data_IF_638279324449
#
_entry.id   IF_638279324449
#
_cell.length_a   1.000
_cell.length_b   1.000
_cell.length_c   1.000
_cell.angle_alpha   90.00
_cell.angle_beta   90.00
_cell.angle_gamma   90.00
#
_symmetry.space_group_name_H-M   'P 1'
#
loop_
_entity.id
_entity.type
_entity.pdbx_description
1 polymer ?
#
# COMPACT_ATOMS: atom_id res chain seq x y z
N UNK A 1 -9.65 -4.61 2.17
CA UNK A 1 -8.76 -4.72 2.72
C UNK A 1 -8.19 -3.13 3.67
N UNK A 2 -8.41 -3.67 4.66
CA UNK A 2 -7.28 -2.94 5.82
C UNK A 2 -5.97 -2.95 5.56
N UNK A 3 -4.86 -2.43 5.56
CA UNK A 3 -3.40 -2.89 5.80
C UNK A 3 -3.07 -2.00 6.56
N UNK A 4 -1.72 -2.06 7.53
CA UNK A 4 -0.28 -1.09 8.24
C UNK A 4 0.51 -0.68 7.39
N UNK A 5 0.41 0.23 7.36
CA UNK A 5 1.45 1.46 6.95
C UNK A 5 2.66 1.60 7.22
N UNK A 6 3.81 1.23 7.27
CA UNK A 6 4.71 1.91 7.92
C UNK A 6 5.86 3.02 7.70
N UNK A 7 5.50 3.60 6.88
CA UNK A 7 6.04 4.88 6.18
C UNK A 7 6.26 5.56 7.56
N UNK A 8 7.62 6.45 7.43
CA UNK A 8 8.10 7.76 8.71
C UNK A 8 8.09 7.08 9.71
N UNK A 9 7.75 5.60 9.89
CA UNK A 9 8.07 5.32 11.55
C UNK A 9 9.85 4.82 11.68
N UNK A 10 9.93 5.37 12.96
CA UNK A 10 11.73 4.95 13.21
C UNK A 10 11.38 3.57 13.37
N UNK A 11 12.89 2.91 13.04
CA UNK A 11 12.79 1.45 13.02
C UNK A 11 12.60 0.83 14.34
N UNK A 12 13.50 1.72 15.78
CA UNK A 12 13.07 1.53 17.07
C UNK A 12 11.60 1.50 17.28
N UNK A 13 11.13 1.89 16.72
CA UNK A 13 9.43 2.12 17.00
C UNK A 13 8.28 1.25 16.40
N UNK A 14 9.57 0.87 15.46
CA UNK A 14 7.75 -0.16 14.27
C UNK A 14 7.59 -1.14 14.86
N UNK A 15 8.67 -2.20 15.73
CA UNK A 15 8.31 -3.25 16.14
C UNK A 15 6.96 -3.24 17.19
N UNK A 16 6.81 -2.41 18.60
CA UNK A 16 5.91 -1.84 19.00
C UNK A 16 4.66 -1.63 18.07
N UNK A 17 4.51 -0.79 17.10
CA UNK A 17 3.71 -0.29 16.13
C UNK A 17 3.03 -1.70 15.53
N UNK A 18 3.59 -2.29 15.03
CA UNK A 18 3.44 -3.50 14.19
C UNK A 18 2.95 -4.53 14.59
N UNK A 19 3.35 -5.03 15.64
CA UNK A 19 2.30 -5.77 17.17
C UNK A 19 1.47 -5.43 17.42
N UNK A 20 0.95 -4.28 17.98
CA UNK A 20 -0.20 -3.14 17.95
C UNK A 20 -0.75 -3.62 17.12
N UNK A 21 -0.93 -3.10 15.67
CA UNK A 21 -1.30 -3.45 14.67
C UNK A 21 -1.77 -5.07 14.35
N UNK A 22 -1.26 -6.32 14.79
CA UNK A 22 -1.19 -7.44 14.54
C UNK A 22 -2.24 -7.66 15.69
N UNK A 23 -1.63 -6.80 17.02
CA UNK A 23 -2.96 -7.20 18.21
C UNK A 23 -4.24 -6.69 18.24
N UNK A 24 -4.45 -5.47 16.98
CA UNK A 24 -5.83 -5.17 16.90
C UNK A 24 -6.47 -5.13 15.79
N UNK A 25 -6.16 -6.73 14.87
CA UNK A 25 -6.34 -7.37 13.76
C UNK A 25 -6.25 -7.19 12.52
N UNK A 26 -4.93 -6.24 12.26
CA UNK A 26 -4.51 -6.36 10.88
C UNK A 26 -3.86 -7.10 11.11
N UNK A 27 -4.21 -7.21 9.50
CA UNK A 27 -3.16 -8.72 8.62
C UNK A 27 -2.30 -8.83 7.26
N UNK A 28 -2.17 -7.28 7.04
CA UNK A 28 -1.56 -6.60 5.92
C UNK A 28 -0.91 -5.67 6.50
N UNK A 29 0.51 -6.20 6.39
CA UNK A 29 1.51 -4.90 6.82
C UNK A 29 2.42 -4.66 5.81
N UNK A 30 2.83 -3.30 5.43
CA UNK A 30 3.39 -2.75 4.06
C UNK A 30 4.66 -2.13 4.46
N UNK A 31 5.58 -2.80 4.14
CA UNK A 31 6.89 -1.69 4.42
C UNK A 31 7.95 -1.40 3.15
N UNK A 32 8.64 -1.03 2.98
CA UNK A 32 10.01 -0.82 1.71
C UNK A 32 10.95 -0.68 2.00
N UNK A 33 12.08 -1.34 1.68
CA UNK A 33 13.26 -1.26 1.61
C UNK A 33 13.57 0.79 1.97
N UNK A 34 13.69 1.65 1.48
CA UNK A 34 13.20 2.74 1.74
C UNK A 34 13.23 3.83 2.76
N UNK A 35 12.39 2.75 3.75
CA UNK A 35 11.40 3.23 5.07
C UNK A 35 12.71 2.43 6.05
N UNK A 36 13.77 1.91 5.61
CA UNK A 36 15.08 1.74 7.05
C UNK A 36 14.51 0.80 8.17
N UNK A 37 12.88 0.33 8.08
CA UNK A 37 12.03 -0.15 8.79
C UNK A 37 12.12 -1.61 9.06
N UNK A 38 12.72 -2.45 8.16
CA UNK A 38 12.43 -3.98 8.02
C UNK A 38 12.54 -4.64 9.20
N UNK A 39 13.66 -4.43 9.93
CA UNK A 39 13.78 -5.08 11.13
C UNK A 39 12.90 -4.85 12.24
N UNK A 40 12.60 -3.56 12.34
CA UNK A 40 11.54 -3.09 13.20
C UNK A 40 10.29 -3.94 12.87
N UNK A 41 10.16 -3.77 11.52
CA UNK A 41 8.90 -4.48 10.95
C UNK A 41 8.62 -6.19 11.22
N UNK A 42 9.88 -6.77 11.59
CA UNK A 42 10.00 -8.12 11.52
C UNK A 42 10.30 -8.43 12.13
N UNK A 43 10.65 -8.17 13.40
CA UNK A 43 10.32 -8.20 14.90
C UNK A 43 9.02 -7.85 15.53
N UNK A 44 8.04 -6.63 14.92
CA UNK A 44 7.13 -6.50 14.82
C UNK A 44 6.03 -7.66 14.99
N UNK A 45 6.21 -8.40 13.81
CA UNK A 45 5.26 -9.67 13.36
C UNK A 45 5.89 -10.32 13.72
N UNK A 46 6.65 -11.40 14.53
CA UNK A 46 7.02 -12.10 15.64
C UNK A 46 6.89 -12.02 16.57
N UNK A 47 6.43 -11.13 17.22
CA UNK A 47 6.22 -10.99 18.33
C UNK A 47 4.53 -10.38 18.81
N UNK A 48 3.82 -10.16 17.39
CA UNK A 48 2.49 -9.89 17.46
C UNK A 48 1.56 -11.09 16.57
N UNK A 49 2.31 -12.23 16.14
CA UNK A 49 2.15 -14.10 15.78
C UNK A 49 2.40 -14.20 17.26
N UNK A 50 3.16 -14.12 18.12
CA UNK A 50 3.25 -14.72 19.50
C UNK A 50 2.44 -14.62 20.15
N UNK A 51 1.91 -13.07 20.73
CA UNK A 51 0.81 -12.86 21.32
C UNK A 51 -0.65 -13.10 20.88
N UNK A 52 -0.79 -13.75 19.92
CA UNK A 52 -1.80 -13.41 19.15
C UNK A 52 -1.82 -15.04 18.87
N UNK A 53 -1.15 -16.07 18.96
CA UNK A 53 -1.00 -17.23 18.41
C UNK A 53 -1.42 -17.36 17.03
N UNK A 54 -1.23 -16.50 16.27
CA UNK A 54 -1.46 -16.71 15.10
C UNK A 54 -0.24 -17.14 14.23
N UNK A 55 0.21 -17.01 12.86
CA UNK A 55 0.92 -18.06 12.58
C UNK A 55 1.69 -17.02 11.01
N UNK A 56 2.13 -17.06 10.70
CA UNK A 56 3.02 -16.68 9.69
C UNK A 56 2.00 -16.39 8.02
N UNK A 57 1.52 -17.21 7.86
CA UNK A 57 0.27 -17.51 6.70
C UNK A 57 -1.07 -16.62 7.10
N UNK A 58 -1.05 -16.30 8.33
CA UNK A 58 -2.25 -15.55 8.88
C UNK A 58 -2.23 -13.95 8.53
N UNK A 59 -0.78 -13.83 8.03
CA UNK A 59 -0.38 -12.56 7.61
C UNK A 59 -0.14 -12.64 6.05
N UNK A 60 -0.27 -11.01 5.54
CA UNK A 60 0.03 -10.37 4.16
C UNK A 60 1.00 -9.29 4.51
N UNK A 61 2.17 -10.07 4.07
CA UNK A 61 4.03 -8.97 4.44
C UNK A 61 4.17 -8.28 2.88
N UNK A 62 3.99 -7.26 2.62
CA UNK A 62 4.55 -6.38 1.65
C UNK A 62 6.04 -5.38 2.12
N UNK A 63 7.06 -5.85 0.69
CA UNK A 63 8.04 -5.07 0.60
C UNK A 63 8.08 -4.50 -0.49
N UNK A 64 9.01 -4.00 -0.84
CA UNK A 64 9.52 -2.48 -2.17
C UNK A 64 10.92 -2.72 -2.45
N UNK A 65 10.88 -3.05 -3.72
CA UNK A 65 12.39 -2.20 -4.41
C UNK A 65 12.70 -0.99 -4.71
N UNK A 66 13.72 -0.39 -4.07
CA UNK A 66 14.20 0.65 -4.09
C UNK A 66 15.11 0.96 -5.09
N UNK A 67 15.75 2.30 -5.42
CA UNK A 67 16.61 2.36 -6.73
C UNK A 67 16.05 3.05 -7.80
N UNK A 68 17.24 3.71 -8.64
CA UNK A 68 16.76 4.32 -9.77
C UNK A 68 17.51 2.54 -10.96
N UNK A 69 18.50 2.14 -10.64
CA UNK A 69 19.02 0.87 -11.29
C UNK A 69 18.64 -0.34 -10.79
N UNK A 70 17.66 -0.60 -11.22
CA UNK A 70 17.01 -1.88 -11.49
C UNK A 70 17.25 -3.10 -12.26
N UNK A 71 18.30 -3.57 -12.18
CA UNK A 71 19.41 -4.41 -12.70
C UNK A 71 18.84 -5.74 -12.52
N UNK A 72 18.68 -6.92 -12.98
CA UNK A 72 18.01 -8.40 -12.79
C UNK A 72 18.90 -8.57 -10.92
N UNK A 73 20.54 -8.29 -11.05
CA UNK A 73 20.99 -8.89 -10.26
C UNK A 73 20.82 -7.62 -8.88
N UNK A 74 20.73 -6.71 -9.17
CA UNK A 74 20.82 -5.81 -7.63
C UNK A 74 19.24 -5.91 -7.17
N UNK A 75 18.11 -6.40 -7.79
CA UNK A 75 16.52 -6.58 -7.64
C UNK A 75 16.88 -7.88 -7.29
N UNK A 76 17.55 -9.00 -7.33
CA UNK A 76 17.77 -10.24 -6.43
C UNK A 76 18.54 -10.26 -4.87
N UNK A 77 19.58 -9.05 -5.33
CA UNK A 77 20.05 -8.48 -4.06
C UNK A 77 19.42 -8.25 -3.27
N UNK A 78 18.64 -7.11 -3.97
CA UNK A 78 17.62 -6.22 -2.63
C UNK A 78 16.50 -7.00 -2.15
N UNK A 79 16.07 -7.63 -2.82
CA UNK A 79 14.98 -9.10 -2.17
C UNK A 79 15.60 -10.06 -1.18
N UNK A 80 16.54 -10.36 -1.28
CA UNK A 80 17.31 -11.70 -0.01
C UNK A 80 17.72 -10.07 1.13
N UNK A 81 18.17 -8.79 1.10
CA UNK A 81 18.80 -8.25 1.87
C UNK A 81 17.13 -8.10 2.92
N UNK A 82 16.16 -7.78 2.15
CA UNK A 82 14.88 -7.48 2.89
C UNK A 82 14.08 -8.30 3.48
N UNK A 83 14.20 -9.69 2.76
CA UNK A 83 13.32 -11.42 3.61
C UNK A 83 14.90 -11.55 5.10
N UNK A 84 16.10 -11.05 5.13
CA UNK A 84 16.84 -11.04 5.76
C UNK A 84 16.67 -10.13 7.09
N UNK A 85 16.34 -9.12 6.71
CA UNK A 85 16.30 -7.63 7.63
C UNK A 85 14.68 -8.04 8.45
N UNK A 86 14.16 -8.39 7.34
CA UNK A 86 12.51 -8.75 8.41
C UNK A 86 12.61 -10.12 8.84
N UNK A 87 13.47 -10.80 8.86
CA UNK A 87 13.69 -11.97 9.42
C UNK A 87 12.15 -13.22 9.07
N UNK A 88 12.10 -13.42 7.75
CA UNK A 88 11.12 -13.79 6.82
C UNK A 88 11.84 -14.69 5.55
N UNK A 89 11.47 -16.45 5.37
CA UNK A 89 11.12 -17.22 4.57
C UNK A 89 10.73 -16.48 3.28
N UNK A 90 9.29 -15.72 3.15
CA UNK A 90 8.96 -15.10 1.71
C UNK A 90 8.02 -14.14 2.48
N UNK A 91 8.14 -13.35 1.25
CA UNK A 91 6.76 -12.18 1.09
C UNK A 91 6.24 -12.52 0.52
N UNK A 92 4.87 -12.05 0.74
CA UNK A 92 4.03 -12.23 0.07
C UNK A 92 3.20 -11.42 -1.30
N UNK A 93 3.75 -10.47 -1.10
CA UNK A 93 3.92 -9.14 -2.25
C UNK A 93 5.46 -8.38 -2.11
N UNK A 94 6.07 -8.56 -3.58
CA UNK A 94 6.89 -7.89 -3.61
C UNK A 94 6.35 -6.78 -5.00
N UNK A 95 6.80 -5.24 -4.39
CA UNK A 95 6.92 -4.30 -5.63
C UNK A 95 7.78 -3.55 -6.30
N UNK A 96 7.81 -2.99 -7.37
CA UNK A 96 8.58 -2.08 -7.72
C UNK A 96 8.12 -0.76 -7.14
N UNK A 97 8.77 0.04 -6.24
CA UNK A 97 7.88 0.71 -5.67
C UNK A 97 7.91 2.33 -6.74
N UNK A 98 8.69 2.76 -7.75
CA UNK A 98 8.48 3.39 -8.48
C UNK A 98 9.46 3.55 -10.02
N UNK A 99 8.81 3.87 -10.55
CA UNK A 99 8.89 3.36 -11.94
C UNK A 99 10.58 4.02 -12.66
N UNK A 100 10.65 5.18 -12.00
CA UNK A 100 11.52 5.78 -12.23
C UNK A 100 11.79 6.55 -14.03
N UNK A 101 12.87 7.62 -14.14
CA UNK A 101 12.71 8.47 -15.22
C UNK A 101 13.15 7.47 -16.50
N UNK A 102 13.92 6.86 -16.24
CA UNK A 102 14.83 6.00 -17.64
C UNK A 102 13.98 4.58 -17.60
N UNK A 103 12.51 4.35 -17.44
CA UNK A 103 12.20 3.20 -17.53
C UNK A 103 13.06 1.98 -17.81
N UNK A 104 14.01 1.26 -16.14
CA UNK A 104 15.01 0.87 -16.41
C UNK A 104 14.22 -0.12 -15.72
N UNK A 105 13.08 -0.35 -15.45
CA UNK A 105 12.20 -1.70 -15.00
C UNK A 105 12.19 -2.87 -15.42
N UNK A 106 12.60 -3.30 -16.13
CA UNK A 106 12.32 -4.30 -17.25
C UNK A 106 13.06 -5.87 -17.00
N UNK A 107 14.18 -5.40 -16.31
CA UNK A 107 15.22 -6.31 -15.71
C UNK A 107 14.85 -7.05 -14.48
N UNK A 108 14.41 -5.30 -13.96
CA UNK A 108 14.02 -5.55 -12.33
C UNK A 108 12.43 -6.82 -12.68
N UNK A 109 11.42 -6.50 -13.38
CA UNK A 109 10.51 -7.58 -13.55
C UNK A 109 11.02 -9.17 -13.84
N UNK A 110 11.95 -9.06 -14.55
CA UNK A 110 12.11 -10.43 -14.56
C UNK A 110 12.99 -10.99 -13.60
N UNK A 111 13.52 -10.48 -12.98
CA UNK A 111 13.91 -10.89 -11.51
C UNK A 111 13.21 -11.01 -10.70
N UNK A 112 12.27 -10.02 -10.80
CA UNK A 112 11.08 -10.64 -9.61
C UNK A 112 10.10 -11.83 -9.97
N UNK A 113 9.91 -11.95 -11.88
CA UNK A 113 9.17 -12.93 -12.12
C UNK A 113 9.80 -14.72 -11.62
N UNK A 114 10.88 -14.71 -11.42
CA UNK A 114 12.21 -15.37 -11.33
C UNK A 114 12.18 -15.92 -9.99
N UNK A 115 11.71 -14.72 -8.96
CA UNK A 115 11.68 -14.93 -7.42
C UNK A 115 10.30 -15.41 -7.44
N UNK A 116 9.11 -14.93 -8.08
CA UNK A 116 7.95 -15.32 -7.87
C UNK A 116 7.80 -17.05 -8.24
N UNK A 117 8.31 -17.37 -9.62
CA UNK A 117 8.62 -18.99 -9.71
C UNK A 117 9.51 -20.25 -9.20
N UNK A 118 10.12 -19.00 -8.19
CA UNK A 118 10.88 -19.86 -7.62
C UNK A 118 10.34 -20.44 -5.89
N UNK A 119 9.10 -19.57 -6.05
CA UNK A 119 7.95 -19.45 -4.55
C UNK A 119 8.89 -18.50 -3.14
N UNK A 120 9.63 -17.84 -3.69
CA UNK A 120 10.05 -16.70 -2.93
C UNK A 120 9.24 -15.21 -2.48
N UNK A 121 8.35 -15.21 -3.13
CA UNK A 121 7.28 -14.54 -3.34
C UNK A 121 6.10 -15.11 -3.89
N UNK A 122 5.14 -14.65 -2.92
CA UNK A 122 3.66 -15.26 -3.06
C UNK A 122 3.06 -14.40 -4.75
N UNK A 123 3.52 -13.02 -4.83
CA UNK A 123 2.75 -12.00 -5.46
C UNK A 123 3.66 -10.90 -6.08
N UNK A 124 3.90 -10.45 -7.10
CA UNK A 124 4.33 -9.55 -7.43
C UNK A 124 3.58 -8.12 -8.39
N UNK A 125 3.93 -7.16 -7.99
CA UNK A 125 3.15 -5.59 -8.42
C UNK A 125 4.34 -4.96 -8.78
N UNK A 126 3.32 -3.68 -8.81
CA UNK A 126 4.08 -2.45 -8.99
C UNK A 126 4.00 -1.45 -7.76
N UNK A 127 4.10 -0.20 -7.89
CA UNK A 127 3.84 1.02 -7.05
C UNK A 127 3.97 2.49 -7.89
N UNK A 128 2.92 3.21 -8.00
CA UNK A 128 3.24 4.61 -9.01
C UNK A 128 3.47 4.38 -10.27
N UNK A 129 3.27 3.98 -10.65
CA UNK A 129 3.26 3.39 -12.07
C UNK A 129 2.24 4.24 -12.46
N UNK A 130 1.92 5.05 -13.72
CA UNK A 130 0.94 5.20 -14.59
C UNK A 130 0.55 4.88 -16.03
N UNK A 131 -0.38 4.96 -16.79
CA UNK A 131 -0.82 4.26 -17.43
C UNK A 131 0.56 3.40 -18.68
N UNK A 132 1.21 4.74 -19.13
CA UNK A 132 1.84 4.17 -20.32
C UNK A 132 3.18 3.40 -19.75
N UNK A 133 3.73 3.16 -18.15
CA UNK A 133 4.48 2.62 -17.96
C UNK A 133 4.21 1.14 -17.82
N UNK A 134 2.34 0.77 -17.14
CA UNK A 134 1.75 -0.31 -17.14
C UNK A 134 1.86 -0.71 -18.80
N UNK A 135 1.41 -0.10 -19.53
CA UNK A 135 1.20 -0.08 -21.25
C UNK A 135 2.82 -0.77 -21.63
N UNK A 136 3.95 -0.27 -21.10
CA UNK A 136 4.81 -0.65 -21.89
C UNK A 136 5.29 -1.84 -20.76
N UNK A 137 5.40 -2.19 -19.39
CA UNK A 137 5.58 -3.28 -18.86
C UNK A 137 4.64 -4.70 -18.77
N UNK A 138 3.70 -4.29 -19.42
CA UNK A 138 2.52 -5.12 -20.18
C UNK A 138 2.80 -6.13 -21.29
N UNK A 139 3.57 -5.12 -22.21
CA UNK A 139 4.02 -5.76 -23.63
C UNK A 139 5.36 -6.81 -23.75
N UNK A 140 6.01 -6.72 -22.06
CA UNK A 140 7.54 -7.98 -22.54
C UNK A 140 7.09 -8.75 -20.76
N UNK A 141 5.84 -8.29 -20.08
CA UNK A 141 5.76 -9.35 -19.04
C UNK A 141 5.05 -10.78 -19.15
N UNK A 142 5.44 -11.87 -18.49
CA UNK A 142 5.28 -13.15 -18.51
C UNK A 142 3.93 -13.30 -17.28
N UNK A 143 4.22 -12.90 -16.17
CA UNK A 143 3.90 -12.57 -15.35
C UNK A 143 2.75 -11.04 -15.08
N UNK A 144 1.60 -11.08 -15.26
CA UNK A 144 1.58 -9.52 -14.96
C UNK A 144 1.31 -9.14 -13.30
N UNK A 145 1.46 -7.92 -13.11
CA UNK A 145 1.08 -7.36 -11.51
C UNK A 145 -0.08 -7.62 -11.47
N UNK A 146 0.13 -8.00 -10.04
CA UNK A 146 -1.49 -8.24 -9.80
C UNK A 146 -2.21 -7.11 -9.02
N UNK A 147 -0.83 -5.98 -8.94
CA UNK A 147 -1.18 -4.69 -8.16
C UNK A 147 -0.71 -3.49 -8.18
N UNK A 148 -1.59 -2.30 -8.52
CA UNK A 148 -0.27 -1.13 -8.51
C UNK A 148 -1.23 -0.25 -7.37
N UNK A 149 0.34 -0.09 -6.21
CA UNK A 149 -0.53 0.92 -5.07
C UNK A 149 -0.10 2.07 -5.40
N UNK A 150 -1.03 3.01 -5.33
CA UNK A 150 -0.98 4.54 -5.76
C UNK A 150 -1.54 5.40 -4.90
N UNK A 151 -1.00 6.52 -5.02
CA UNK A 151 -1.42 7.90 -4.31
C UNK A 151 -2.68 7.91 -4.46
N UNK A 152 -3.58 7.75 -3.36
CA UNK A 152 -5.19 8.13 -3.97
C UNK A 152 -5.82 8.39 -2.24
N UNK A 153 -6.51 9.73 -2.82
CA UNK A 153 -8.04 10.10 -2.11
C UNK A 153 -8.37 10.85 -2.34
N UNK A 154 -9.72 11.52 -1.54
CA UNK A 154 -10.87 12.31 -2.47
C UNK A 154 -10.54 13.38 -3.60
N UNK A 155 -9.16 13.31 -2.70
CA UNK A 155 -8.67 15.14 -3.68
C UNK A 155 -7.76 14.59 -4.97
N UNK A 156 -7.31 12.81 -5.16
CA UNK A 156 -6.89 12.25 -6.49
C UNK A 156 -7.01 11.44 -6.48
N UNK A 157 -8.56 10.92 -7.34
CA UNK A 157 -9.37 9.95 -7.10
C UNK A 157 -8.53 8.37 -8.26
N UNK A 158 -7.54 9.27 -9.03
CA UNK A 158 -7.05 8.28 -10.31
C UNK A 158 -8.02 7.53 -11.16
N UNK A 159 -9.48 8.62 -11.84
CA UNK A 159 -10.33 7.62 -12.23
C UNK A 159 -9.57 6.79 -13.39
N UNK A 160 -9.13 7.69 -14.30
CA UNK A 160 -8.43 7.11 -15.57
C UNK A 160 -7.53 5.76 -15.79
N UNK A 161 -6.99 5.65 -14.48
CA UNK A 161 -5.76 4.56 -14.19
C UNK A 161 -6.44 3.79 -13.24
N UNK A 162 -7.12 3.87 -12.60
CA UNK A 162 -8.35 3.03 -12.16
C UNK A 162 -9.01 1.69 -13.31
N UNK A 163 -9.75 2.88 -13.87
CA UNK A 163 -10.43 2.14 -15.05
C UNK A 163 -9.19 1.26 -15.83
N UNK A 164 -8.37 2.14 -16.25
CA UNK A 164 -7.39 1.13 -16.70
C UNK A 164 -6.71 -0.19 -16.01
N UNK A 165 -6.44 -0.15 -15.23
CA UNK A 165 -5.87 -1.14 -14.05
C UNK A 165 -7.44 -2.19 -13.97
N UNK A 166 -8.43 -1.76 -14.25
CA UNK A 166 -9.59 -2.87 -14.02
C UNK A 166 -9.43 -3.76 -15.21
N UNK A 167 -9.58 -2.92 -16.28
CA UNK A 167 -9.60 -3.71 -17.61
C UNK A 167 -8.22 -4.72 -17.85
N UNK A 168 -7.83 -4.68 -17.22
CA UNK A 168 -6.29 -5.12 -17.12
C UNK A 168 -6.18 -6.54 -15.99
N UNK A 169 -7.25 -6.30 -15.33
CA UNK A 169 -7.41 -7.33 -13.65
C UNK A 169 -6.29 -7.09 -13.04
N UNK A 170 -5.88 -5.58 -12.72
CA UNK A 170 -4.66 -4.98 -11.70
C UNK A 170 -5.74 -4.75 -10.68
N UNK A 171 -5.30 -4.73 -9.43
CA UNK A 171 -6.13 -4.50 -8.21
C UNK A 171 -5.16 -2.83 -7.99
N UNK A 172 -6.37 -2.15 -6.94
CA UNK A 172 -5.52 -0.80 -7.01
C UNK A 172 -5.40 -1.15 -4.91
N UNK A 173 -4.49 -0.43 -4.68
CA UNK A 173 -4.10 -0.07 -3.24
C UNK A 173 -3.98 1.79 -3.43
N UNK A 174 -4.42 1.95 -1.74
CA UNK A 174 -4.45 3.54 -2.10
C UNK A 174 -3.05 3.58 -0.79
N UNK A 175 -1.78 4.81 -1.29
CA UNK A 175 -0.98 5.18 -0.23
C UNK A 175 -1.62 6.52 0.04
N UNK A 176 -1.36 7.30 1.53
CA UNK A 176 -1.96 8.64 1.75
C UNK A 176 -3.75 8.53 1.53
N UNK A 177 -4.23 7.67 2.16
CA UNK A 177 -5.84 7.55 1.52
C UNK A 177 -5.98 8.84 2.68
N UNK A 178 -5.55 8.77 4.26
CA UNK A 178 -5.95 10.73 4.44
C UNK A 178 -5.21 11.65 4.07
N UNK A 179 -4.62 11.90 3.29
CA UNK A 179 -3.94 12.42 2.82
C UNK A 179 -3.36 13.90 3.79
N UNK A 180 -2.28 12.89 4.35
CA UNK A 180 -1.26 13.41 5.57
C UNK A 180 -2.37 13.82 6.91
N UNK A 181 -3.70 14.12 6.65
CA UNK A 181 -4.83 14.44 8.12
C UNK A 181 -5.45 16.18 7.05
N UNK A 182 -4.91 16.50 5.69
CA UNK A 182 -5.24 17.56 5.13
C UNK A 182 -6.82 17.38 5.11
N UNK A 183 -7.31 16.57 5.09
CA UNK A 183 -8.94 16.63 4.75
C UNK A 183 -9.64 16.69 6.30
N UNK A 184 -9.28 15.72 7.08
CA UNK A 184 -9.93 16.03 7.93
C UNK A 184 -10.48 16.88 9.23
N UNK A 185 -10.22 18.39 8.44
CA UNK A 185 -11.09 19.83 8.93
C UNK A 185 -12.20 20.18 7.91
N UNK A 186 -12.21 19.42 6.93
CA UNK A 186 -13.32 19.54 5.72
C UNK A 186 -14.69 19.49 6.26
N UNK A 187 -15.48 20.32 6.08
CA UNK A 187 -16.69 20.84 6.58
C UNK A 187 -17.78 19.87 5.82
N UNK A 188 -17.66 19.45 4.77
CA UNK A 188 -18.82 18.47 3.77
C UNK A 188 -18.33 17.25 4.32
N UNK A 189 -17.08 16.73 4.43
CA UNK A 189 -16.36 15.25 5.05
C UNK A 189 -17.05 15.39 6.77
N UNK A 190 -17.11 16.55 7.44
CA UNK A 190 -17.40 16.57 9.05
C UNK A 190 -18.89 16.45 8.66
N UNK A 191 -19.58 16.62 7.76
CA UNK A 191 -21.38 16.41 7.39
C UNK A 191 -21.53 14.98 7.72
N UNK A 192 -20.72 14.41 6.51
CA UNK A 192 -21.28 12.86 6.01
C UNK A 192 -20.98 12.20 7.60
N UNK A 193 -19.49 12.72 7.85
CA UNK A 193 -19.20 12.20 9.23
C UNK A 193 -20.09 11.55 10.54
N UNK A 194 -20.96 12.99 10.85
CA UNK A 194 -21.77 13.16 11.59
C UNK A 194 -22.90 12.27 11.15
N UNK A 195 -23.67 12.43 10.08
CA UNK A 195 -24.85 11.80 9.57
C UNK A 195 -24.73 9.99 9.90
N UNK A 196 -23.14 9.60 9.41
CA UNK A 196 -22.96 8.16 9.91
C UNK A 196 -22.87 7.76 11.42
N UNK A 197 -22.04 9.06 12.37
CA UNK A 197 -21.51 8.32 14.10
C UNK A 197 -20.45 7.81 13.54
N UNK A 198 -19.74 8.53 12.77
CA UNK A 198 -18.27 8.14 12.57
C UNK A 198 -17.06 9.06 12.49
N UNK A 199 -15.74 9.00 12.11
CA UNK A 199 -14.94 10.37 11.94
C UNK A 199 -14.68 10.06 10.45
N UNK A 200 -14.30 11.29 10.43
CA UNK A 200 -13.73 11.84 8.63
C UNK A 200 -12.83 10.88 7.81
N UNK A 201 -11.89 10.32 8.75
CA UNK A 201 -11.11 9.28 8.35
C UNK A 201 -11.45 8.18 8.48
N UNK A 202 -12.78 7.62 9.09
CA UNK A 202 -13.37 6.38 8.68
C UNK A 202 -14.79 6.46 7.75
N UNK A 203 -15.02 7.50 7.18
CA UNK A 203 -15.41 8.21 5.80
C UNK A 203 -14.40 8.04 4.65
N UNK A 204 -13.49 8.49 4.41
CA UNK A 204 -12.38 8.52 3.62
C UNK A 204 -12.35 7.16 3.51
N UNK A 205 -11.65 5.85 4.53
CA UNK A 205 -11.42 4.73 4.47
C UNK A 205 -12.75 3.68 3.62
N UNK A 206 -13.90 4.19 4.56
CA UNK A 206 -15.02 3.71 3.34
C UNK A 206 -15.35 4.11 1.72
N UNK A 207 -14.98 5.03 1.73
CA UNK A 207 -15.18 5.64 0.29
C UNK A 207 -14.18 4.52 -0.67
N UNK A 208 -12.76 4.17 -0.13
CA UNK A 208 -12.15 3.46 -0.78
C UNK A 208 -12.26 2.30 -0.87
N UNK A 209 -12.82 1.48 0.02
CA UNK A 209 -13.27 0.06 0.44
C UNK A 209 -14.40 0.13 -0.19
N UNK A 210 -15.30 1.03 -0.49
CA UNK A 210 -17.05 0.81 -1.12
C UNK A 210 -16.13 0.69 -2.84
N UNK A 211 -15.58 1.36 -3.18
CA UNK A 211 -14.59 1.30 -4.84
C UNK A 211 -13.96 -0.01 -5.30
N UNK A 212 -13.87 -0.88 -4.26
CA UNK A 212 -13.04 -1.86 -3.93
C UNK A 212 -11.38 -1.94 -4.00
N UNK A 213 -10.99 -0.14 -3.45
CA UNK A 213 -9.62 0.02 -3.27
C UNK A 213 -9.17 -0.52 -2.04
N UNK A 214 -7.75 -1.35 -2.18
CA UNK A 214 -7.67 -1.99 -0.94
C UNK A 214 -6.77 -0.58 0.11
N UNK A 215 -6.69 -0.46 1.10
CA UNK A 215 -5.91 0.52 2.17
C UNK A 215 -4.96 0.45 2.56
N UNK A 216 -3.89 1.34 2.77
CA UNK A 216 -2.79 0.81 3.76
C UNK A 216 -2.77 2.72 4.43
N UNK A 217 -3.57 2.12 5.12
CA UNK A 217 -3.05 3.12 6.33
C UNK A 217 -1.99 3.69 7.35
N UNK A 218 -1.26 4.84 7.90
CA UNK A 218 -0.67 4.48 9.23
C UNK A 218 -1.01 5.27 10.16
N UNK A 219 -0.66 4.36 11.09
CA UNK A 219 -0.97 5.13 12.61
C UNK A 219 -0.07 4.49 13.75
N UNK A 220 -0.03 5.08 14.40
CA UNK A 220 1.47 4.83 15.14
C UNK A 220 0.29 4.50 17.13
N UNK A 221 -0.80 5.15 17.23
CA UNK A 221 -2.09 4.83 18.13
C UNK A 221 -2.55 3.48 18.19
N UNK A 222 -2.74 2.76 18.85
CA UNK A 222 -4.05 1.69 19.35
C UNK A 222 -5.23 2.23 18.63
N UNK A 223 -5.85 3.07 19.48
CA UNK A 223 -7.09 3.82 19.23
C UNK A 223 -7.22 3.94 17.86
N UNK A 224 -6.64 5.06 17.10
CA UNK A 224 -6.54 4.93 15.68
C UNK A 224 -6.67 3.91 15.06
N UNK A 225 -5.76 2.87 15.45
CA UNK A 225 -5.68 1.42 14.49
C UNK A 225 -6.88 0.79 14.67
N UNK A 226 -7.97 0.60 15.98
CA UNK A 226 -9.13 0.15 16.36
C UNK A 226 -10.09 0.90 15.38
N UNK A 227 -9.91 2.05 15.88
CA UNK A 227 -10.99 3.33 14.56
C UNK A 227 -10.91 3.27 13.63
N UNK A 228 -9.78 2.93 12.56
CA UNK A 228 -9.71 3.09 11.58
C UNK A 228 -10.61 1.32 10.36
N UNK A 229 -10.29 0.57 11.25
CA UNK A 229 -10.66 -0.75 11.41
C UNK A 229 -12.89 -0.59 11.67
N UNK A 230 -13.05 -0.01 12.26
CA UNK A 230 -14.47 0.28 12.40
C UNK A 230 -15.37 0.79 11.18
N UNK A 231 -15.26 0.39 9.89
CA UNK A 231 -15.34 0.58 8.60
C UNK A 231 -16.28 -0.70 8.15
N UNK A 232 -16.85 -1.69 8.48
CA UNK A 232 -17.18 -2.38 7.92
C UNK A 232 -18.85 -2.53 8.37
N UNK A 233 -19.08 -1.67 9.14
CA UNK A 233 -20.33 -1.74 9.77
C UNK A 233 -21.16 -0.64 9.38
N UNK A 234 -21.04 0.16 8.67
CA UNK A 234 -21.85 1.25 7.87
C UNK A 234 -21.29 1.18 6.64
N UNK A 235 -22.32 1.78 5.70
CA UNK A 235 -22.43 2.28 4.15
C UNK A 235 -22.71 3.31 4.06
N UNK A 236 -21.43 4.25 2.81
CA UNK A 236 -22.09 5.63 2.45
C UNK A 236 -23.05 5.37 1.22
N UNK A 237 -23.60 6.20 1.34
CA UNK A 237 -24.64 5.85 -0.02
C UNK A 237 -24.39 6.65 -1.12
N UNK A 238 -25.60 6.93 -2.11
CA UNK A 238 -24.98 7.51 -3.40
C UNK A 238 -24.87 8.79 -3.38
N UNK A 239 -25.46 9.84 -2.74
CA UNK A 239 -25.02 11.04 -1.98
C UNK A 239 -23.67 11.28 -1.78
N UNK A 240 -23.36 10.45 -0.62
CA UNK A 240 -21.96 10.64 0.46
C UNK A 240 -21.30 10.47 -0.91
N UNK A 241 -21.00 9.34 -1.50
CA UNK A 241 -19.99 8.86 -2.67
C UNK A 241 -19.74 9.73 -3.76
N UNK A 242 -21.19 10.72 -3.78
CA UNK A 242 -20.73 11.93 -5.14
C UNK A 242 -19.99 12.88 -4.47
N UNK A 243 -20.40 12.99 -3.32
CA UNK A 243 -20.19 14.79 -2.37
C UNK A 243 -18.41 14.49 -2.26
N UNK A 244 -17.97 12.71 -1.85
CA UNK A 244 -16.71 12.61 -1.66
C UNK A 244 -15.69 12.55 -3.72
N UNK A 245 -16.55 11.98 -4.02
CA UNK A 245 -16.25 11.89 -5.52
C UNK A 245 -15.43 13.73 -6.29
N UNK A 246 -16.76 14.36 -5.69
CA UNK A 246 -16.28 15.73 -6.51
C UNK A 246 -15.64 16.89 -5.52
N UNK A 247 -14.89 15.71 -4.40
CA UNK A 247 -13.56 16.90 -4.25
C UNK A 247 -12.21 16.17 -4.94
N UNK A 248 -12.36 15.73 -6.01
CA UNK A 248 -10.88 15.16 -7.24
C UNK A 248 -10.62 16.56 -7.46
N UNK A 249 -9.53 17.03 -7.24
CA UNK A 249 -8.80 18.09 -7.82
C UNK A 249 -7.17 18.08 -8.85
N UNK A 250 -7.01 16.47 -9.01
CA UNK A 250 -6.17 15.82 -9.31
C UNK A 250 -4.74 16.36 -8.30
N UNK A 251 -5.29 17.04 -7.27
CA UNK A 251 -4.23 17.21 -6.25
C UNK A 251 -3.39 16.12 -5.72
N UNK A 252 -1.59 15.76 -5.92
CA UNK A 252 -0.77 15.35 -5.50
C UNK A 252 -0.42 16.09 -4.15
N UNK A 253 0.02 15.13 -3.33
CA UNK A 253 0.76 15.07 -1.65
C UNK A 253 2.28 14.40 -1.85
N UNK A 254 2.84 13.71 -2.53
CA UNK A 254 3.28 12.76 -3.40
C UNK A 254 4.09 13.43 -4.52
N UNK A 255 5.25 13.03 -4.66
CA UNK A 255 6.13 13.18 -6.02
C UNK A 255 5.03 12.97 -7.19
N UNK A 256 4.99 13.63 -8.15
CA UNK A 256 4.93 12.92 -9.69
C UNK A 256 5.42 11.79 -10.18
N UNK A 257 4.96 10.85 -10.72
CA UNK A 257 5.61 9.88 -10.60
C UNK A 257 6.31 9.95 -12.10
N UNK A 258 5.88 10.60 -13.07
CA UNK A 258 6.72 10.84 -14.04
C UNK A 258 8.12 11.94 -14.03
N UNK A 259 7.87 12.59 -13.04
CA UNK A 259 9.14 13.16 -12.83
C UNK A 259 9.98 12.91 -11.60
N UNK A 260 9.81 11.76 -10.65
CA UNK A 260 10.23 11.34 -9.52
C UNK A 260 11.67 10.71 -9.90
N UNK A 261 12.64 11.49 -9.27
CA UNK A 261 14.06 11.04 -9.55
C UNK A 261 14.75 10.56 -8.22
N UNK A 262 15.72 9.66 -8.01
CA UNK A 262 15.80 8.97 -6.86
C UNK A 262 17.03 9.51 -6.19
#
# INVERSE_FOLDING_TARGET
>A
ELGLGVFQIPNEETAEVVKNGIINGYRLIDTAKIYENEEGTGQGIKEGLTSTGLTREDLFVTSKLWGDNHSYKETIQSFEESLKKLDLDYLDLYLIHWPGTNYAYKEAWNAMEDLYKAGKVKAIGVSNFQKHHLEELLSYAEIKPVLNQIELHPKLSQKELREFLKLHDIKVQAWSPLMQGQLLDNEMLKKIADKHGKSVAQIILRWDIQQEILVNVKSIKSERMIANRQIFDFALDQEDMKALNSLNEALHVGPNPDTFNF
#
